data_IF_434151302798
#
_entry.id   IF_434151302798
#
_cell.length_a   1.000
_cell.length_b   1.000
_cell.length_c   1.000
_cell.angle_alpha   90.00
_cell.angle_beta   90.00
_cell.angle_gamma   90.00
#
_symmetry.space_group_name_H-M   'P 1'
#
loop_
_entity.id
_entity.type
_entity.pdbx_description
1 polymer ?
#
# COMPACT_ATOMS: atom_id res chain seq x y z
N UNK A 1 24.06 22.29 -4.76
CA UNK A 1 23.13 22.09 -5.88
C UNK A 1 21.94 22.23 -5.53
N UNK A 2 21.04 22.60 -5.93
CA UNK A 2 19.31 22.62 -5.36
C UNK A 2 18.74 21.81 -6.47
N UNK A 3 18.43 20.54 -6.08
CA UNK A 3 18.08 19.27 -6.99
C UNK A 3 16.79 20.56 -8.16
N UNK A 4 16.59 19.88 -9.38
CA UNK A 4 15.79 20.10 -10.39
C UNK A 4 14.11 19.97 -9.23
N UNK A 5 13.22 20.86 -9.39
CA UNK A 5 11.75 20.74 -8.76
C UNK A 5 11.20 19.45 -9.37
N UNK A 6 11.51 18.66 -10.49
CA UNK A 6 10.80 17.72 -10.90
C UNK A 6 11.43 16.50 -10.73
N UNK A 7 12.58 16.52 -9.68
CA UNK A 7 13.16 15.34 -9.07
C UNK A 7 12.72 14.54 -8.40
N UNK A 8 12.40 13.15 -7.98
CA UNK A 8 12.16 12.65 -6.85
C UNK A 8 12.63 12.96 -5.84
N UNK A 9 13.79 13.36 -5.51
CA UNK A 9 14.60 13.77 -4.46
C UNK A 9 14.24 15.24 -4.08
N UNK A 10 13.57 15.87 -4.90
CA UNK A 10 13.19 16.95 -4.34
C UNK A 10 11.49 16.66 -4.17
N UNK A 11 10.91 16.13 -4.59
CA UNK A 11 9.69 15.45 -3.85
C UNK A 11 9.57 15.22 -2.92
N UNK A 12 10.82 14.10 -2.67
CA UNK A 12 11.02 13.68 -1.28
C UNK A 12 11.26 14.90 -0.15
N UNK A 13 11.69 15.45 -0.84
CA UNK A 13 12.67 16.20 -0.04
C UNK A 13 11.31 17.41 0.81
N UNK A 14 10.20 17.99 -0.63
CA UNK A 14 9.80 18.86 -0.33
C UNK A 14 8.29 18.40 0.67
N UNK A 15 8.22 17.43 0.47
CA UNK A 15 6.87 16.59 1.21
C UNK A 15 7.32 16.17 2.67
N UNK A 16 8.63 15.67 3.31
CA UNK A 16 9.26 15.38 4.58
C UNK A 16 9.16 16.75 4.89
N UNK A 17 9.49 17.61 4.50
CA UNK A 17 9.67 18.98 4.93
C UNK A 17 8.53 19.44 5.85
N UNK A 18 7.19 19.22 5.07
CA UNK A 18 5.78 19.38 5.39
C UNK A 18 5.27 18.21 6.38
N UNK A 19 5.98 16.94 6.44
CA UNK A 19 5.32 15.62 6.98
C UNK A 19 6.76 15.57 7.97
N UNK A 20 7.63 16.13 8.66
CA UNK A 20 8.58 15.92 9.54
C UNK A 20 7.47 16.66 10.98
N UNK A 21 6.29 17.08 10.55
CA UNK A 21 5.51 17.58 12.11
C UNK A 21 4.65 16.26 11.61
N UNK A 22 4.41 14.92 11.45
CA UNK A 22 3.59 14.39 10.92
C UNK A 22 3.67 12.68 11.58
N UNK A 23 4.95 12.36 10.89
CA UNK A 23 5.80 10.99 11.78
C UNK A 23 7.02 11.47 11.97
N UNK A 24 7.27 11.58 13.41
CA UNK A 24 8.72 12.04 14.00
C UNK A 24 9.41 10.66 13.08
N UNK A 25 10.87 10.99 13.14
CA UNK A 25 11.61 10.00 12.43
C UNK A 25 11.78 8.87 13.36
N UNK A 26 11.80 9.03 14.44
CA UNK A 26 11.45 7.57 15.44
C UNK A 26 10.40 6.38 14.92
N UNK A 27 8.97 7.01 14.11
CA UNK A 27 8.11 6.41 13.84
C UNK A 27 7.93 5.48 12.35
N UNK A 28 9.49 6.42 11.71
CA UNK A 28 9.75 5.61 10.37
C UNK A 28 10.70 4.87 11.04
N UNK A 29 11.93 4.79 11.87
CA UNK A 29 12.66 3.70 11.70
C UNK A 29 11.89 2.09 12.85
N UNK A 30 11.09 2.66 13.40
CA UNK A 30 10.46 1.19 14.19
C UNK A 30 9.39 1.13 13.16
N UNK A 31 8.42 1.54 12.23
CA UNK A 31 7.95 0.87 11.04
C UNK A 31 8.80 0.01 10.25
N UNK A 32 9.98 0.41 10.02
CA UNK A 32 11.55 0.05 9.00
C UNK A 32 11.78 -1.57 9.92
N UNK A 33 12.03 -1.03 11.02
CA UNK A 33 12.28 -2.41 12.17
C UNK A 33 11.55 -3.60 11.49
N UNK A 34 10.26 -3.12 11.84
CA UNK A 34 8.91 -4.42 11.84
C UNK A 34 9.08 -4.46 10.17
N UNK A 35 8.77 -3.74 9.23
CA UNK A 35 8.82 -3.90 7.57
C UNK A 35 10.38 -4.90 7.66
N UNK A 36 11.38 -4.84 8.32
CA UNK A 36 12.71 -5.68 7.99
C UNK A 36 12.29 -7.22 8.81
N UNK A 37 11.54 -7.48 9.85
CA UNK A 37 11.14 -8.36 10.38
C UNK A 37 10.35 -9.39 9.67
N UNK A 38 9.15 -8.91 9.15
CA UNK A 38 8.49 -9.38 8.14
C UNK A 38 8.61 -9.68 6.71
N UNK A 39 9.73 -8.64 5.99
CA UNK A 39 9.46 -8.31 4.87
C UNK A 39 10.87 -7.40 4.05
N UNK A 40 12.01 -8.70 4.89
CA UNK A 40 13.39 -8.20 4.53
C UNK A 40 13.75 -7.87 3.21
N UNK A 41 13.23 -7.90 2.07
CA UNK A 41 13.69 -8.27 1.33
C UNK A 41 13.07 -6.97 0.35
N UNK A 42 11.83 -6.14 0.66
CA UNK A 42 11.30 -5.04 0.18
C UNK A 42 12.47 -3.97 1.05
N UNK A 43 12.78 -3.99 2.50
CA UNK A 43 13.84 -3.53 2.73
C UNK A 43 15.39 -2.87 1.88
N UNK A 44 15.27 -3.91 1.48
CA UNK A 44 16.86 -4.47 0.55
C UNK A 44 16.59 -3.54 -1.38
N UNK A 45 15.59 -3.77 -1.48
CA UNK A 45 14.92 -2.88 -2.88
C UNK A 45 14.84 -1.55 -2.33
N UNK A 46 14.31 -0.81 -1.09
CA UNK A 46 13.97 0.31 -1.12
C UNK A 46 15.79 0.82 -1.04
N UNK A 47 16.09 0.20 -0.02
CA UNK A 47 17.73 0.62 0.01
C UNK A 47 18.52 1.02 -1.24
N UNK A 48 18.19 -0.04 -2.43
CA UNK A 48 18.88 -0.15 -4.05
C UNK A 48 18.09 1.40 -4.29
N UNK A 49 16.94 1.58 -4.30
CA UNK A 49 16.53 2.99 -4.70
C UNK A 49 16.90 4.38 -4.32
N UNK A 50 17.25 3.90 -2.92
CA UNK A 50 16.86 5.12 -2.33
C UNK A 50 19.31 5.72 -2.80
N UNK A 51 20.11 4.58 -2.85
CA UNK A 51 21.15 4.79 -3.30
C UNK A 51 21.47 5.27 -4.60
N UNK A 52 20.08 4.71 -5.84
CA UNK A 52 20.39 4.89 -7.10
C UNK A 52 19.79 6.62 -7.33
N UNK A 53 18.70 6.79 -6.19
CA UNK A 53 18.90 8.36 -6.77
C UNK A 53 19.50 9.91 -5.68
N UNK A 54 20.11 8.89 -4.77
CA UNK A 54 21.26 9.56 -3.77
C UNK A 54 20.57 10.26 -2.39
N UNK A 55 19.56 9.89 -1.91
CA UNK A 55 19.05 10.28 -0.90
C UNK A 55 19.35 9.06 0.30
N UNK A 56 19.26 9.72 1.88
CA UNK A 56 19.19 8.18 2.68
C UNK A 56 18.18 7.79 2.95
N UNK A 57 18.83 6.79 3.03
CA UNK A 57 17.77 5.85 3.42
C UNK A 57 16.31 5.36 4.10
N UNK A 58 16.91 6.11 5.42
CA UNK A 58 15.69 6.10 6.51
C UNK A 58 14.99 6.78 6.37
N UNK A 59 15.69 8.59 5.65
CA UNK A 59 14.09 9.54 4.95
C UNK A 59 13.53 9.11 4.32
N UNK A 60 13.88 8.20 3.27
CA UNK A 60 13.33 7.53 2.14
C UNK A 60 12.37 6.51 2.72
N UNK A 61 12.64 5.46 2.91
CA UNK A 61 11.83 4.76 4.00
C UNK A 61 10.54 5.17 4.88
N UNK A 62 10.85 5.99 5.18
CA UNK A 62 10.06 6.53 6.05
C UNK A 62 9.00 7.01 5.59
N UNK A 63 9.78 8.27 3.88
CA UNK A 63 8.60 9.07 3.77
C UNK A 63 7.83 7.90 2.51
N UNK A 64 7.79 6.73 2.04
CA UNK A 64 7.29 5.82 1.19
C UNK A 64 6.56 4.89 2.58
N UNK A 65 6.56 4.69 3.60
CA UNK A 65 6.10 4.21 4.72
C UNK A 65 4.89 5.44 5.34
N UNK A 66 4.96 6.74 5.07
CA UNK A 66 4.01 7.90 5.21
C UNK A 66 2.93 7.86 4.38
N UNK A 67 3.35 7.10 2.87
CA UNK A 67 2.32 7.62 1.95
C UNK A 67 1.07 6.58 1.96
N UNK A 68 0.03 6.89 1.72
CA UNK A 68 -1.14 6.03 2.34
C UNK A 68 -1.44 6.40 4.12
N UNK A 69 -1.06 7.18 5.18
CA UNK A 69 -1.02 7.45 5.82
C UNK A 69 -1.48 8.72 6.02
N UNK A 70 -0.38 9.96 4.71
CA UNK A 70 -0.33 10.97 4.90
C UNK A 70 -1.03 12.09 3.27
N UNK A 71 -2.00 10.91 2.73
CA UNK A 71 -2.15 11.86 1.92
C UNK A 71 -3.66 13.10 2.44
N UNK A 72 -3.54 13.20 3.30
CA UNK A 72 -3.69 14.65 3.51
C UNK A 72 -2.98 15.60 3.85
N UNK A 73 -3.58 16.78 3.26
CA UNK A 73 -2.67 18.09 3.23
C UNK A 73 -3.05 18.86 4.72
N UNK A 74 -2.39 18.26 5.75
CA UNK A 74 -2.27 19.06 7.03
C UNK A 74 -2.07 20.40 7.23
N UNK A 75 -1.43 20.62 6.11
CA UNK A 75 -0.79 22.35 6.03
C UNK A 75 -1.80 23.08 6.04
N UNK A 76 -3.06 23.09 5.59
CA UNK A 76 -4.55 24.28 5.20
C UNK A 76 -5.45 24.13 6.07
N UNK A 77 -6.11 22.90 6.84
CA UNK A 77 -6.89 22.55 7.33
C UNK A 77 -8.10 23.05 6.24
N UNK A 78 -7.97 22.58 4.93
CA UNK A 78 -8.73 22.40 3.96
C UNK A 78 -9.24 20.91 4.12
N UNK A 79 -10.29 21.20 3.74
CA UNK A 79 -11.61 20.00 3.71
C UNK A 79 -10.83 19.49 2.06
N UNK A 80 -9.98 18.76 1.67
CA UNK A 80 -9.01 17.73 1.07
C UNK A 80 -10.40 17.57 -0.02
N UNK A 81 -10.74 17.77 -1.06
CA UNK A 81 -11.60 16.95 -2.21
C UNK A 81 -11.87 15.85 -1.78
N UNK A 82 -13.29 14.63 -0.97
CA UNK A 82 -12.66 13.30 -0.59
C UNK A 82 -12.27 12.82 -1.55
N UNK A 83 -11.39 12.29 -1.40
CA UNK A 83 -10.29 11.51 -2.37
C UNK A 83 -10.96 10.15 -1.74
N UNK A 84 -11.08 9.04 -2.87
CA UNK A 84 -11.53 7.80 -2.35
C UNK A 84 -11.17 6.88 -3.43
N UNK A 85 -11.52 5.48 -2.88
CA UNK A 85 -11.37 4.51 -3.93
C UNK A 85 -12.43 3.63 -3.57
N UNK A 86 -12.60 2.57 -4.79
CA UNK A 86 -13.93 1.94 -4.92
C UNK A 86 -13.03 0.46 -5.46
N UNK A 87 -13.10 -0.89 -4.97
CA UNK A 87 -12.72 -1.51 -5.18
C UNK A 87 -14.53 -2.76 -5.14
N UNK A 88 -14.05 -3.48 -6.30
CA UNK A 88 -14.80 -5.07 -6.12
C UNK A 88 -14.38 -6.25 -6.93
N UNK A 89 -15.20 -7.50 -6.07
CA UNK A 89 -14.78 -8.74 -6.81
C UNK A 89 -16.31 -9.47 -7.08
N UNK A 90 -15.79 -10.27 -8.33
CA UNK A 90 -17.45 -10.84 -8.30
C UNK A 90 -17.46 -12.11 -8.74
N UNK A 91 -17.76 -13.20 -8.51
CA UNK A 91 -17.60 -14.61 -9.25
C UNK A 91 -18.83 -15.27 -9.88
N UNK A 92 -18.24 -15.87 -11.35
CA UNK A 92 -19.86 -16.43 -11.74
C UNK A 92 -18.87 -17.16 -12.78
N UNK A 93 -19.98 -18.32 -12.93
CA UNK A 93 -19.60 -19.31 -14.15
C UNK A 93 -18.37 -20.30 -14.29
N UNK A 94 -17.36 -19.96 -12.78
CA UNK A 94 -15.87 -20.10 -12.47
C UNK A 94 -14.90 -19.27 -13.02
N UNK A 95 -15.26 -17.88 -13.23
CA UNK A 95 -14.67 -16.79 -13.50
C UNK A 95 -14.62 -15.75 -12.43
N UNK A 96 -13.27 -15.41 -11.86
CA UNK A 96 -13.34 -14.22 -10.98
C UNK A 96 -13.17 -13.09 -11.57
N UNK A 97 -13.95 -11.64 -11.36
CA UNK A 97 -13.41 -10.56 -12.16
C UNK A 97 -13.43 -9.52 -10.74
N UNK A 98 -12.04 -8.49 -10.90
CA UNK A 98 -11.81 -7.89 -10.28
C UNK A 98 -11.44 -6.59 -10.49
N UNK A 99 -11.72 -5.15 -9.96
CA UNK A 99 -11.40 -4.28 -10.53
C UNK A 99 -11.47 -3.26 -9.68
N UNK A 100 -10.82 -2.02 -9.64
CA UNK A 100 -10.68 -0.72 -8.78
C UNK A 100 -10.52 0.36 -9.50
N UNK A 101 -10.78 1.45 -8.87
CA UNK A 101 -10.86 2.66 -9.07
C UNK A 101 -10.14 3.70 -8.23
N UNK A 102 -8.60 3.76 -8.75
CA UNK A 102 -8.28 5.17 -7.97
C UNK A 102 -8.59 6.61 -7.94
N UNK A 103 -8.83 7.39 -7.06
CA UNK A 103 -9.64 8.66 -7.05
C UNK A 103 -8.53 9.36 -7.11
N UNK A 104 -7.84 9.37 -7.81
CA UNK A 104 -6.98 10.47 -8.17
C UNK A 104 -6.59 12.12 -8.76
N UNK A 105 -6.36 13.02 -8.30
CA UNK A 105 -6.39 14.18 -9.12
C UNK A 105 -5.42 13.29 -10.20
N UNK A 106 -6.14 14.40 -11.92
CA UNK A 106 -5.64 14.12 -12.92
C UNK A 106 -3.84 14.28 -13.14
N UNK A 107 -3.51 15.28 -12.28
CA UNK A 107 -1.89 15.39 -12.33
C UNK A 107 -1.35 14.14 -11.99
N UNK A 108 -2.01 13.35 -11.09
CA UNK A 108 -1.26 12.07 -10.81
C UNK A 108 -0.63 10.83 -11.50
N UNK A 109 -2.03 11.29 -13.20
CA UNK A 109 -1.76 10.17 -14.17
C UNK A 109 -0.90 9.46 -14.35
N UNK A 110 0.35 10.75 -14.80
CA UNK A 110 1.50 10.14 -15.26
C UNK A 110 2.42 9.55 -13.97
N UNK A 111 2.23 9.28 -12.93
CA UNK A 111 2.39 8.62 -12.07
C UNK A 111 1.95 7.40 -11.95
N UNK A 112 1.01 6.58 -11.99
CA UNK A 112 0.35 5.93 -12.01
C UNK A 112 0.90 4.66 -13.34
N UNK A 113 1.67 3.43 -12.85
CA UNK A 113 1.93 2.77 -13.94
C UNK A 113 1.65 1.09 -13.00
N UNK A 114 1.23 0.43 -14.67
CA UNK A 114 1.36 -1.05 -14.41
C UNK A 114 2.61 -1.93 -14.47
N UNK A 115 3.17 -2.50 -13.41
CA UNK A 115 4.23 -3.02 -13.29
C UNK A 115 4.19 -4.50 -13.26
N UNK A 116 5.55 -5.36 -13.91
CA UNK A 116 5.54 -6.79 -13.39
C UNK A 116 6.80 -6.55 -12.38
N UNK A 117 6.56 -7.57 -11.64
CA UNK A 117 7.22 -7.80 -11.18
C UNK A 117 8.16 -9.33 -10.69
N UNK A 118 9.15 -9.50 -10.80
CA UNK A 118 9.25 -11.49 -10.62
C UNK A 118 10.24 -11.23 -9.23
N UNK A 119 10.35 -11.18 -8.22
CA UNK A 119 11.04 -11.39 -7.38
C UNK A 119 11.39 -12.99 -6.93
N UNK A 120 13.21 -13.24 -6.75
CA UNK A 120 13.89 -13.89 -6.49
C UNK A 120 13.34 -15.16 -6.03
N UNK A 121 12.63 -14.57 -4.52
CA UNK A 121 12.17 -15.22 -3.80
C UNK A 121 10.68 -15.31 -3.56
N UNK A 122 9.89 -15.13 -3.86
CA UNK A 122 8.63 -14.64 -4.40
C UNK A 122 7.48 -14.85 -5.46
N UNK A 123 6.39 -14.85 -5.42
CA UNK A 123 4.91 -14.87 -6.52
C UNK A 123 5.53 -13.83 -7.52
N UNK A 124 5.63 -14.23 -8.79
CA UNK A 124 5.55 -13.16 -9.85
C UNK A 124 4.00 -12.63 -9.92
N UNK A 125 4.39 -11.02 -9.78
CA UNK A 125 2.81 -10.71 -9.64
C UNK A 125 3.01 -9.26 -10.90
N UNK A 126 1.57 -8.99 -11.58
CA UNK A 126 1.19 -7.12 -11.97
C UNK A 126 0.80 -6.03 -10.54
N UNK A 127 1.57 -5.37 -10.40
CA UNK A 127 1.01 -4.45 -9.91
C UNK A 127 0.64 -2.82 -10.49
N UNK A 128 -0.36 -2.73 -10.14
CA UNK A 128 -0.81 -1.18 -10.33
C UNK A 128 -0.29 -0.09 -8.94
N UNK A 129 0.88 1.03 -9.74
CA UNK A 129 1.14 1.75 -8.54
C UNK A 129 1.37 3.05 -8.82
N UNK A 130 1.05 4.40 -7.82
CA UNK A 130 1.21 5.63 -8.10
C UNK A 130 2.42 5.62 -6.68
N UNK A 131 3.38 4.47 -6.12
CA UNK A 131 3.69 4.58 -4.98
C UNK A 131 4.94 4.28 -5.14
N UNK A 132 5.52 4.35 -6.01
CA UNK A 132 7.47 3.43 -6.85
C UNK A 132 7.05 2.28 -6.77
N UNK A 133 7.54 0.94 -5.66
CA UNK A 133 7.87 -0.40 -5.43
C UNK A 133 6.76 -0.94 -4.92
N UNK A 134 5.92 -0.33 -4.26
CA UNK A 134 4.47 -0.92 -3.76
C UNK A 134 3.41 -0.11 -4.54
N UNK A 135 2.01 -0.80 -4.37
CA UNK A 135 0.96 -0.01 -4.94
C UNK A 135 -0.26 -0.34 -4.30
N UNK A 136 -1.65 0.25 -4.88
CA UNK A 136 -2.43 -0.29 -4.79
C UNK A 136 -3.73 -1.14 -4.48
N UNK A 137 -3.32 -2.11 -5.94
CA UNK A 137 -3.80 -3.07 -6.34
C UNK A 137 -3.00 -4.10 -7.39
N UNK A 138 -3.31 -4.83 -7.27
CA UNK A 138 -2.52 -6.19 -8.53
C UNK A 138 -2.67 -7.66 -8.42
N UNK A 139 -2.80 -8.45 -8.91
CA UNK A 139 -2.53 -9.55 -9.52
C UNK A 139 -1.42 -10.18 -9.51
N UNK A 140 -1.28 -11.51 -8.81
CA UNK A 140 -0.49 -12.57 -9.16
C UNK A 140 -0.33 -14.23 -9.90
N UNK A 141 0.49 -14.45 -9.94
CA UNK A 141 0.72 -15.61 -11.21
C UNK A 141 -0.24 -17.25 -10.66
N UNK A 142 -0.26 -16.99 -9.34
CA UNK A 142 -1.56 -17.98 -9.02
C UNK A 142 -3.09 -17.50 -8.78
N UNK A 143 -3.35 -16.65 -9.58
CA UNK A 143 -4.26 -15.98 -10.28
C UNK A 143 -4.95 -15.37 -8.08
N UNK A 144 -4.44 -14.68 -7.51
CA UNK A 144 -4.68 -14.08 -6.65
C UNK A 144 -4.63 -12.69 -6.79
N UNK A 145 -5.56 -11.95 -6.60
CA UNK A 145 -5.84 -10.45 -6.62
C UNK A 145 -5.75 -9.69 -5.24
N UNK A 146 -5.53 -8.47 -4.92
CA UNK A 146 -5.40 -7.62 -3.62
C UNK A 146 -5.85 -6.25 -4.31
N UNK A 147 -6.96 -5.26 -3.27
CA UNK A 147 -6.59 -4.46 -3.91
C UNK A 147 -6.70 -3.06 -2.29
N UNK A 148 -6.40 -2.60 -2.36
CA UNK A 148 -6.56 -1.28 -1.13
C UNK A 148 -7.18 -0.33 -0.94
N UNK A 149 -8.56 -0.38 -0.29
CA UNK A 149 -9.15 1.21 -0.27
C UNK A 149 -8.68 2.22 1.07
N UNK A 150 -8.71 3.36 0.74
CA UNK A 150 -8.31 4.22 1.91
C UNK A 150 -9.11 4.42 2.76
N UNK A 151 -9.08 4.39 4.31
CA UNK A 151 -9.86 5.07 5.24
C UNK A 151 -9.41 5.97 6.14
N UNK A 152 -10.25 7.37 6.24
CA UNK A 152 -9.33 8.25 7.60
C UNK A 152 -8.78 7.62 8.38
N UNK A 153 -7.99 7.66 9.35
CA UNK A 153 -7.27 7.75 10.36
C UNK A 153 -6.62 9.29 11.14
N UNK A 154 -7.21 9.04 12.53
CA UNK A 154 -7.00 10.44 13.13
C UNK A 154 -5.25 10.47 13.28
N UNK A 155 -4.56 10.81 13.27
CA UNK A 155 -2.95 11.31 13.38
C UNK A 155 -2.23 10.79 14.94
N UNK A 156 -3.06 10.69 15.40
CA UNK A 156 -2.66 10.13 17.42
C UNK A 156 -2.98 8.78 17.39
N UNK A 157 -3.96 8.00 16.39
CA UNK A 157 -4.20 7.03 16.39
C UNK A 157 -3.35 5.88 15.33
N UNK A 158 -2.46 6.52 14.04
CA UNK A 158 -1.06 5.97 13.16
C UNK A 158 0.06 5.82 14.11
N UNK A 159 -0.01 4.32 13.92
CA UNK A 159 1.50 3.30 14.77
C UNK A 159 2.16 3.05 13.81
N UNK A 160 3.74 2.49 14.79
CA UNK A 160 4.24 1.95 13.69
C UNK A 160 3.40 0.65 13.09
N UNK A 161 4.28 0.07 11.82
CA UNK A 161 3.29 -0.90 10.45
C UNK A 161 3.69 -0.69 9.47
N UNK A 162 3.08 -1.41 8.71
CA UNK A 162 2.73 -1.68 7.15
C UNK A 162 1.66 -0.72 7.23
N UNK A 163 1.86 0.57 6.11
CA UNK A 163 0.75 0.77 5.35
C UNK A 163 0.08 0.17 4.39
N UNK A 164 -1.08 0.49 4.01
CA UNK A 164 -1.64 -0.09 3.09
C UNK A 164 -1.49 -0.81 1.71
N UNK A 165 -0.11 0.25 0.65
CA UNK A 165 0.59 0.32 -0.34
C UNK A 165 1.55 -1.15 -0.17
N UNK A 166 2.02 -0.85 1.35
CA UNK A 166 3.31 -2.19 1.50
C UNK A 166 2.64 -3.29 1.87
N UNK A 167 0.92 -3.40 2.35
CA UNK A 167 0.19 -4.59 2.66
C UNK A 167 0.04 -5.26 1.34
N UNK A 168 0.06 -4.68 0.97
CA UNK A 168 -0.88 -4.99 -0.86
C UNK A 168 0.39 -5.79 -1.68
N UNK A 169 2.10 -5.20 -1.58
CA UNK A 169 3.00 -5.16 -2.37
C UNK A 169 3.52 -6.81 -1.58
N UNK A 170 3.20 -6.86 -0.19
CA UNK A 170 3.75 -7.75 0.65
C UNK A 170 2.89 -9.34 0.59
N UNK A 171 1.10 -8.66 0.36
CA UNK A 171 0.28 -10.01 0.18
C UNK A 171 0.75 -10.65 -1.90
N UNK A 172 0.86 -9.74 -2.39
CA UNK A 172 1.18 -10.11 -3.88
C UNK A 172 2.44 -11.00 -4.16
N UNK A 173 3.12 -10.43 -3.38
CA UNK A 173 4.91 -11.85 -3.15
C UNK A 173 4.58 -12.57 -2.48
N UNK A 174 3.83 -13.49 -1.37
CA UNK A 174 3.85 -14.26 -0.24
C UNK A 174 2.36 -14.78 -0.35
N UNK A 175 1.30 -14.45 -1.08
CA UNK A 175 0.29 -14.89 -1.13
C UNK A 175 -0.13 -15.89 -2.14
N UNK A 176 -0.79 -17.30 -2.21
CA UNK A 176 -1.09 -17.99 -3.22
C UNK A 176 -2.83 -18.16 -3.44
N UNK A 177 -3.16 -17.06 -2.58
CA UNK A 177 -4.84 -17.50 -2.43
C UNK A 177 -5.14 -16.52 -1.48
N UNK A 178 -6.52 -16.50 -1.44
CA UNK A 178 -7.20 -15.17 -0.49
C UNK A 178 -6.92 -15.99 1.42
N UNK A 179 -7.15 -17.15 1.78
CA UNK A 179 -6.68 -17.99 2.80
C UNK A 179 -5.94 -17.65 3.56
N UNK A 180 -4.74 -18.02 2.55
CA UNK A 180 -3.43 -17.63 3.16
C UNK A 180 -2.99 -15.91 3.22
N UNK A 181 -3.69 -15.16 2.18
CA UNK A 181 -3.44 -13.73 2.30
C UNK A 181 -4.39 -13.12 3.81
N UNK A 182 -5.41 -14.02 3.92
CA UNK A 182 -5.80 -13.48 5.48
C UNK A 182 -4.80 -13.73 6.54
N UNK A 183 -4.55 -15.09 6.48
CA UNK A 183 -3.94 -15.41 7.59
C UNK A 183 -2.43 -14.71 8.03
N UNK A 184 -1.61 -14.28 6.68
CA UNK A 184 -0.57 -13.68 6.67
C UNK A 184 -1.24 -11.71 7.41
N UNK A 185 -2.26 -11.07 6.49
CA UNK A 185 -2.43 -10.18 7.05
C UNK A 185 -2.85 -10.07 8.02
N UNK A 186 -3.26 -10.96 9.21
CA UNK A 186 -4.01 -11.01 10.74
C UNK A 186 -2.87 -10.32 11.19
N UNK A 187 -1.39 -11.30 11.23
CA UNK A 187 -0.03 -11.15 11.79
C UNK A 187 0.64 -9.92 11.56
N UNK A 188 -0.07 -8.92 10.92
CA UNK A 188 1.21 -7.51 10.28
C UNK A 188 0.44 -6.90 11.31
N UNK A 189 1.35 -5.97 11.54
CA UNK A 189 1.43 -4.79 12.34
C UNK A 189 0.99 -3.46 11.16
N UNK A 190 -0.59 -3.08 11.44
CA UNK A 190 -1.03 -1.97 10.46
C UNK A 190 -0.66 -0.78 10.90
N UNK A 191 -0.19 -0.07 10.54
CA UNK A 191 -0.02 1.54 10.37
C UNK A 191 -1.19 2.46 10.39
N UNK A 192 -2.02 1.69 9.79
CA UNK A 192 -3.13 3.06 9.85
C UNK A 192 -4.72 2.12 9.26
N UNK A 193 -5.52 3.28 8.98
CA UNK A 193 -7.25 2.52 8.57
C UNK A 193 -7.22 2.18 7.07
N UNK A 194 -7.19 1.15 6.87
CA UNK A 194 -7.50 0.88 5.08
C UNK A 194 -8.24 -0.34 5.02
N UNK A 195 -9.19 -0.62 3.79
CA UNK A 195 -9.61 -1.90 3.66
C UNK A 195 -8.89 -2.64 2.55
N UNK A 196 -8.98 -3.80 2.95
CA UNK A 196 -8.25 -4.65 1.96
C UNK A 196 -9.06 -6.28 1.12
N UNK A 197 -9.44 -5.53 0.13
CA UNK A 197 -10.18 -6.65 -0.31
C UNK A 197 -9.21 -7.55 -1.54
N UNK A 198 -9.51 -9.14 -0.53
CA UNK A 198 -9.09 -10.19 -1.30
C UNK A 198 -9.57 -11.08 -2.43
N UNK A 199 -9.40 -11.14 -3.49
CA UNK A 199 -9.97 -12.34 -4.74
C UNK A 199 -8.79 -13.39 -4.95
N UNK A 200 -9.45 -14.76 -5.45
CA UNK A 200 -8.73 -15.32 -5.79
C UNK A 200 -9.25 -15.96 -7.17
N UNK A 201 -8.74 -17.24 -7.68
CA UNK A 201 -9.22 -17.89 -9.25
C UNK A 201 -10.21 -18.78 -8.71
N UNK A 202 -10.38 -19.35 -7.67
CA UNK A 202 -11.64 -20.08 -7.43
C UNK A 202 -12.79 -19.77 -6.62
N UNK A 203 -12.94 -17.93 -6.90
CA UNK A 203 -14.03 -17.39 -6.57
C UNK A 203 -14.00 -17.12 -4.92
N UNK A 204 -13.19 -17.10 -3.94
CA UNK A 204 -13.15 -16.82 -2.63
C UNK A 204 -12.71 -15.20 -2.45
N UNK A 205 -13.76 -14.45 -1.99
CA UNK A 205 -13.32 -12.80 -1.84
C UNK A 205 -13.85 -13.10 -0.12
N UNK A 206 -12.88 -12.00 0.46
CA UNK A 206 -13.46 -11.23 1.46
C UNK A 206 -12.91 -9.65 1.66
N UNK A 207 -13.55 -8.93 2.27
CA UNK A 207 -12.51 -7.52 3.01
C UNK A 207 -12.09 -7.59 4.10
N UNK A 208 -11.25 -7.63 4.46
CA UNK A 208 -10.30 -7.15 5.43
C UNK A 208 -10.49 -5.87 5.88
N UNK A 209 -11.03 -5.13 7.35
CA UNK A 209 -11.00 -3.78 7.97
C UNK A 209 -10.01 -3.92 8.37
N UNK A 210 -8.79 -2.76 8.43
CA UNK A 210 -7.89 -3.13 8.90
C UNK A 210 -7.96 -1.46 9.98
N UNK A 211 -7.46 -1.72 11.24
CA UNK A 211 -6.75 -0.29 12.03
C UNK A 211 -5.74 -0.67 12.48
N UNK A 212 -5.05 -0.45 13.53
CA UNK A 212 -3.98 -0.18 13.91
C UNK A 212 -4.01 -1.10 15.23
N UNK A 213 -5.08 -1.39 15.43
CA UNK A 213 -6.07 -2.19 16.77
C UNK A 213 -6.52 -3.71 16.69
N UNK A 214 -7.39 -3.12 15.57
CA UNK A 214 -8.28 -4.43 15.34
C UNK A 214 -8.14 -4.65 13.29
N UNK A 215 -8.56 -5.98 13.21
CA UNK A 215 -8.66 -6.55 11.66
C UNK A 215 -9.43 -6.99 12.12
N UNK A 216 -10.95 -6.90 10.81
CA UNK A 216 -12.20 -7.64 10.83
C UNK A 216 -12.48 -8.26 9.65
N UNK A 217 -12.58 -9.34 9.30
CA UNK A 217 -12.81 -10.29 7.93
C UNK A 217 -14.39 -10.02 7.71
N UNK A 218 -14.73 -9.41 6.28
CA UNK A 218 -15.95 -9.42 6.37
C UNK A 218 -16.12 -10.58 5.06
N UNK A 219 -17.08 -11.74 5.02
CA UNK A 219 -17.28 -12.55 3.52
C UNK A 219 -17.90 -11.57 2.68
N UNK A 220 -17.86 -11.85 1.49
CA UNK A 220 -18.63 -11.41 0.47
C UNK A 220 -19.90 -11.90 0.37
N UNK A 221 -20.87 -10.92 0.15
CA UNK A 221 -22.54 -11.42 0.66
C UNK A 221 -22.39 -11.70 -0.88
N UNK A 222 -23.35 -12.87 -0.90
CA UNK A 222 -23.77 -13.80 -2.11
C UNK A 222 -25.24 -13.58 -2.42
N UNK A 223 -25.14 -12.77 -3.74
CA UNK A 223 -26.63 -12.61 -3.90
C UNK A 223 -27.33 -13.58 -5.02
N UNK A 224 -27.93 -14.51 -4.37
CA UNK A 224 -28.85 -15.40 -5.29
C UNK A 224 -29.61 -14.86 -6.16
N UNK A 225 -29.03 -15.13 -7.39
CA UNK A 225 -30.16 -14.97 -8.15
C UNK A 225 -31.36 -15.42 -8.93
#
# INVERSE_FOLDING_TARGET
>A
MAHPKDSIQYQVDDHLAGMAYLLPEERGKQSEEILRKFFPEICEEVRGVSDAIGTDYLHFISWMLCMGCCMYNLENNIPVEVRGCTAFAYSSNGRTIYGRNNDLPPYLREGSKSEIYAPKNGNRFNITTSSFINGEEGVNEHGFAVAMTFVMTDLEKIKAGFNSCFIVRYLLEKADNTEQAVSLLMGLPVSSNCNILLADKKGNMVVVECTPILKKVRAAEIFEN
#
